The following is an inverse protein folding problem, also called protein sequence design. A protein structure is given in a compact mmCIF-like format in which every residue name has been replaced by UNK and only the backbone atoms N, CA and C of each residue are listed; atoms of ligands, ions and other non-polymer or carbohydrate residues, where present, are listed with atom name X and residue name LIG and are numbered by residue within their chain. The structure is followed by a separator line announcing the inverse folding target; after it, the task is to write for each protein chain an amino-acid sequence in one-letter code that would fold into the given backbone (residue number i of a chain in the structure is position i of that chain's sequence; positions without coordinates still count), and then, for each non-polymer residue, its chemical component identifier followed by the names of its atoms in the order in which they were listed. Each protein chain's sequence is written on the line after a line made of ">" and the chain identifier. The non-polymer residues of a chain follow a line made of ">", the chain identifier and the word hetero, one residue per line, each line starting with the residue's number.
data_IF_479044034241
#
_entry.id   IF_479044034241
#
_cell.length_a   1.000
_cell.length_b   1.000
_cell.length_c   1.000
_cell.angle_alpha   90.00
_cell.angle_beta   90.00
_cell.angle_gamma   90.00
#
_symmetry.space_group_name_H-M   'P 1'
#
loop_
_entity.id
_entity.type
_entity.pdbx_description
1 polymer ?
#
# COMPACT_ATOMS: atom_id res chain seq x y z
N UNK A 1 -8.30 83.27 3.43
CA UNK A 1 -8.88 82.41 2.72
C UNK A 1 -9.84 83.10 1.31
N UNK A 2 -9.13 83.08 0.31
CA UNK A 2 -9.57 83.74 -1.02
C UNK A 2 -9.12 83.01 -2.24
N UNK A 3 -10.41 82.74 -3.32
CA UNK A 3 -11.61 82.90 -3.80
C UNK A 3 -12.44 81.39 -4.12
N UNK A 4 -13.66 82.25 -4.68
CA UNK A 4 -14.39 81.59 -5.73
C UNK A 4 -14.37 81.89 -6.64
N UNK A 5 -15.28 80.55 -7.70
CA UNK A 5 -16.42 80.98 -9.27
C UNK A 5 -15.31 82.01 -10.63
N UNK A 6 -15.82 81.11 -11.56
CA UNK A 6 -16.58 81.29 -12.50
C UNK A 6 -16.74 80.07 -13.91
N UNK A 7 -17.76 80.08 -14.27
CA UNK A 7 -18.06 78.79 -15.22
C UNK A 7 -18.04 79.82 -17.15
N UNK A 8 -18.88 78.70 -17.44
CA UNK A 8 -18.95 78.68 -19.25
C UNK A 8 -18.15 78.09 -20.56
N UNK A 9 -18.24 77.66 -21.13
CA UNK A 9 -19.77 77.29 -22.01
C UNK A 9 -19.65 75.96 -23.01
N UNK A 10 -20.78 75.46 -22.96
CA UNK A 10 -20.70 74.42 -24.22
C UNK A 10 -21.16 75.09 -25.21
N UNK A 11 -20.79 74.70 -26.93
CA UNK A 11 -21.36 74.30 -27.93
C UNK A 11 -21.78 72.97 -28.26
N UNK A 12 -22.96 72.28 -28.80
CA UNK A 12 -23.07 71.19 -29.76
C UNK A 12 -23.64 72.13 -31.03
N UNK A 13 -23.02 71.61 -32.05
CA UNK A 13 -23.83 71.02 -33.48
C UNK A 13 -23.48 69.78 -34.40
N UNK A 14 -24.46 69.12 -34.72
CA UNK A 14 -24.98 68.08 -35.58
C UNK A 14 -24.74 68.49 -37.22
N UNK A 15 -25.24 67.18 -38.13
CA UNK A 15 -24.33 65.99 -38.42
C UNK A 15 -24.64 66.23 -40.10
N UNK A 16 -23.82 64.70 -40.56
CA UNK A 16 -24.09 64.09 -41.84
C UNK A 16 -24.43 62.80 -41.83
N UNK A 17 -25.39 62.25 -42.79
CA UNK A 17 -25.86 60.81 -43.37
C UNK A 17 -25.41 60.84 -44.65
N UNK A 18 -25.59 59.03 -44.81
CA UNK A 18 -25.63 58.49 -46.12
C UNK A 18 -23.88 57.94 -46.84
N UNK A 19 -23.98 56.76 -47.19
CA UNK A 19 -24.61 56.01 -47.45
C UNK A 19 -24.68 54.24 -47.18
N UNK A 20 -25.76 53.95 -47.60
CA UNK A 20 -25.74 52.39 -47.53
C UNK A 20 -24.56 51.40 -47.82
N UNK A 21 -24.79 50.15 -47.23
CA UNK A 21 -23.97 49.06 -47.58
C UNK A 21 -24.29 47.65 -47.32
N UNK A 22 -25.03 46.94 -47.49
CA UNK A 22 -25.55 45.73 -46.96
C UNK A 22 -24.67 44.53 -46.97
N UNK A 23 -23.97 44.27 -46.13
CA UNK A 23 -22.74 43.09 -46.13
C UNK A 23 -23.99 42.14 -44.68
N UNK A 24 -24.53 40.97 -45.27
CA UNK A 24 -24.77 39.81 -44.78
C UNK A 24 -23.93 39.27 -44.34
N UNK A 25 -23.37 39.51 -43.10
CA UNK A 25 -22.23 38.78 -42.16
C UNK A 25 -23.20 37.60 -41.75
N UNK A 26 -23.10 36.35 -42.49
CA UNK A 26 -23.31 35.32 -41.50
C UNK A 26 -22.36 34.89 -40.26
N UNK A 27 -23.30 35.18 -38.54
CA UNK A 27 -22.94 34.72 -37.61
C UNK A 27 -22.74 33.07 -37.39
N UNK A 28 -21.21 32.76 -37.81
CA UNK A 28 -21.27 31.47 -37.46
C UNK A 28 -21.02 31.21 -36.01
N UNK A 29 -21.92 30.91 -35.28
CA UNK A 29 -22.40 30.57 -34.13
C UNK A 29 -21.09 29.07 -33.76
N UNK A 30 -19.74 29.96 -33.58
CA UNK A 30 -18.97 29.14 -33.12
C UNK A 30 -19.26 28.85 -31.61
N UNK A 31 -19.87 27.65 -31.31
CA UNK A 31 -20.61 27.22 -29.65
C UNK A 31 -18.72 26.45 -29.83
N UNK A 32 -18.16 27.63 -29.04
CA UNK A 32 -17.01 27.07 -28.72
C UNK A 32 -17.30 26.34 -27.57
N UNK A 33 -17.63 25.02 -27.24
CA UNK A 33 -17.71 23.96 -26.43
C UNK A 33 -16.28 23.80 -25.70
N UNK A 34 -16.00 24.62 -24.59
CA UNK A 34 -14.84 24.81 -23.99
C UNK A 34 -14.86 23.51 -23.61
N UNK A 35 -14.30 22.26 -23.33
CA UNK A 35 -13.65 21.24 -23.05
C UNK A 35 -14.52 21.25 -21.53
N UNK A 36 -15.28 21.31 -21.07
CA UNK A 36 -15.07 20.85 -19.37
C UNK A 36 -14.53 19.81 -19.43
N UNK A 37 -13.00 20.57 -19.15
CA UNK A 37 -12.05 19.26 -18.32
C UNK A 37 -12.86 18.48 -17.32
N UNK A 38 -13.67 17.91 -17.07
CA UNK A 38 -13.81 16.51 -16.77
C UNK A 38 -12.19 15.78 -16.73
N UNK A 39 -11.05 15.90 -16.22
CA UNK A 39 -10.08 14.78 -15.75
C UNK A 39 -10.62 13.54 -15.70
N UNK A 40 -11.52 12.93 -16.72
CA UNK A 40 -11.58 11.54 -17.04
C UNK A 40 -10.43 11.28 -17.14
N UNK A 41 -9.81 10.77 -15.98
CA UNK A 41 -9.09 9.90 -15.76
C UNK A 41 -8.83 8.74 -16.35
N UNK A 42 -8.18 8.85 -17.86
CA UNK A 42 -8.11 7.42 -19.02
C UNK A 42 -7.16 6.25 -17.88
N UNK A 43 -8.23 5.65 -17.14
CA UNK A 43 -7.63 4.33 -16.40
C UNK A 43 -7.84 3.53 -17.44
N UNK A 44 -6.12 3.57 -18.15
CA UNK A 44 -5.80 2.21 -19.20
C UNK A 44 -6.17 0.70 -18.24
N UNK A 45 -6.48 -0.05 -19.02
CA UNK A 45 -6.33 -1.10 -18.57
C UNK A 45 -4.71 -1.68 -18.67
N UNK A 46 -4.43 -1.50 -17.50
CA UNK A 46 -3.19 -2.11 -16.93
C UNK A 46 -3.47 -3.71 -16.37
N UNK A 47 -3.50 -4.41 -17.94
CA UNK A 47 -2.85 -5.75 -17.71
C UNK A 47 -1.35 -5.86 -17.26
N UNK A 48 -1.72 -6.39 -15.83
CA UNK A 48 -0.29 -6.46 -14.99
C UNK A 48 0.63 -7.34 -15.26
N UNK A 49 1.24 -7.03 -17.30
CA UNK A 49 1.90 -7.82 -18.07
C UNK A 49 2.81 -7.50 -17.26
N UNK A 50 4.04 -8.61 -16.92
CA UNK A 50 5.42 -9.04 -16.68
C UNK A 50 6.24 -8.87 -17.66
N UNK A 51 7.11 -8.21 -18.47
CA UNK A 51 7.11 -8.48 -19.60
C UNK A 51 8.87 -9.74 -19.54
N UNK A 52 8.84 -10.05 -20.64
CA UNK A 52 9.92 -11.50 -20.53
C UNK A 52 11.24 -11.03 -19.83
N UNK A 53 11.37 -10.54 -20.50
CA UNK A 53 12.68 -9.54 -19.82
C UNK A 53 12.91 -9.48 -18.13
N UNK A 54 12.08 -9.13 -17.54
CA UNK A 54 11.68 -8.96 -16.29
C UNK A 54 11.30 -10.06 -15.48
N UNK A 55 10.72 -10.71 -16.41
CA UNK A 55 10.31 -12.45 -15.57
C UNK A 55 11.76 -13.17 -16.11
N UNK A 56 12.76 -12.95 -16.91
CA UNK A 56 14.04 -13.88 -16.66
C UNK A 56 14.90 -13.03 -15.66
N UNK A 57 14.65 -11.84 -15.53
CA UNK A 57 15.87 -11.00 -14.12
C UNK A 57 15.33 -11.61 -13.09
N UNK A 58 13.84 -12.13 -12.56
CA UNK A 58 13.65 -12.09 -11.55
C UNK A 58 13.90 -13.66 -11.23
N UNK A 59 13.93 -14.94 -12.41
CA UNK A 59 14.39 -16.00 -12.22
C UNK A 59 16.07 -16.40 -12.43
N UNK A 60 16.43 -15.29 -12.30
CA UNK A 60 18.15 -15.09 -12.54
C UNK A 60 18.35 -16.24 -11.28
N UNK A 61 19.57 -16.97 -11.95
CA UNK A 61 19.98 -18.49 -11.10
C UNK A 61 21.39 -17.59 -9.99
N UNK A 62 21.56 -16.72 -10.52
CA UNK A 62 22.51 -15.74 -9.43
C UNK A 62 22.02 -15.39 -8.41
N UNK A 63 20.56 -14.66 -9.03
CA UNK A 63 19.97 -13.81 -8.12
C UNK A 63 19.02 -14.64 -6.52
N UNK A 64 18.56 -15.74 -7.19
CA UNK A 64 17.98 -16.70 -6.45
C UNK A 64 19.56 -17.35 -5.57
N UNK A 65 20.44 -18.04 -5.92
CA UNK A 65 21.57 -18.10 -5.35
C UNK A 65 21.65 -17.14 -4.41
N UNK A 66 21.70 -15.63 -4.79
CA UNK A 66 22.29 -14.76 -3.62
C UNK A 66 21.34 -14.89 -2.63
N UNK A 67 19.99 -14.81 -2.86
CA UNK A 67 19.00 -14.12 -2.04
C UNK A 67 19.72 -15.96 -0.70
N UNK A 68 19.31 -16.87 -1.60
CA UNK A 68 19.38 -18.33 -0.41
C UNK A 68 20.74 -18.20 0.53
N UNK A 69 21.93 -17.81 -0.29
CA UNK A 69 23.28 -17.98 0.83
C UNK A 69 23.60 -16.87 1.74
N UNK A 70 22.77 -15.25 1.20
CA UNK A 70 23.11 -13.97 2.17
C UNK A 70 22.03 -13.80 3.02
N UNK A 71 21.05 -13.98 2.04
CA UNK A 71 19.96 -13.12 2.94
C UNK A 71 18.40 -14.23 3.56
N UNK A 72 18.08 -15.23 2.90
CA UNK A 72 17.28 -15.75 3.63
C UNK A 72 17.91 -16.58 4.39
N UNK A 73 17.37 -16.93 5.84
CA UNK A 73 17.18 -17.91 6.82
C UNK A 73 15.92 -18.85 6.88
N UNK A 74 16.10 -20.24 6.37
CA UNK A 74 15.82 -20.89 6.87
C UNK A 74 14.92 -21.29 7.55
N UNK A 75 13.73 -21.44 8.41
CA UNK A 75 13.25 -22.21 9.28
C UNK A 75 14.42 -23.38 10.08
N UNK A 76 14.26 -23.02 11.57
CA UNK A 76 15.18 -23.99 12.38
C UNK A 76 14.06 -25.39 12.46
N UNK A 77 14.80 -26.43 12.05
CA UNK A 77 14.18 -27.56 12.08
C UNK A 77 14.48 -28.25 13.77
N UNK A 78 15.09 -27.64 14.45
CA UNK A 78 15.65 -28.31 15.88
C UNK A 78 14.94 -27.78 17.17
N UNK A 79 14.28 -26.56 17.00
CA UNK A 79 13.55 -26.09 17.99
C UNK A 79 12.28 -26.38 18.66
N UNK A 80 12.27 -27.25 19.47
CA UNK A 80 11.53 -27.87 20.29
C UNK A 80 10.40 -27.20 20.63
N UNK A 81 9.34 -26.45 20.42
CA UNK A 81 8.54 -25.35 20.89
C UNK A 81 8.40 -25.47 22.29
N UNK A 82 8.65 -24.78 23.14
CA UNK A 82 8.05 -24.78 24.81
C UNK A 82 6.41 -24.69 24.20
N UNK A 83 5.70 -25.63 24.68
CA UNK A 83 4.55 -25.71 24.65
C UNK A 83 4.15 -24.40 25.50
N UNK A 84 3.60 -22.83 25.28
CA UNK A 84 2.96 -22.14 26.16
C UNK A 84 1.60 -22.64 25.54
N UNK A 85 0.98 -22.42 26.67
CA UNK A 85 -0.90 -23.38 26.80
C UNK A 85 -1.73 -22.27 26.72
N UNK A 86 -1.38 -21.17 26.13
CA UNK A 86 -2.24 -19.53 25.99
C UNK A 86 -2.00 -19.54 24.91
N UNK A 87 -3.84 -19.62 24.08
CA UNK A 87 -3.61 -19.23 22.85
C UNK A 87 -3.73 -17.83 22.31
N UNK A 88 -2.94 -17.15 21.98
CA UNK A 88 -2.38 -16.28 21.98
C UNK A 88 -2.74 -15.33 20.57
N UNK A 89 -3.82 -14.86 20.23
CA UNK A 89 -3.71 -13.76 18.73
C UNK A 89 -3.20 -12.83 19.23
N UNK A 90 -1.75 -12.33 18.37
CA UNK A 90 -1.42 -11.13 18.34
C UNK A 90 -2.01 -10.16 17.25
N UNK A 91 -2.74 -10.77 16.63
CA UNK A 91 -3.15 -9.85 15.22
C UNK A 91 -3.79 -8.40 15.58
N UNK A 92 -3.20 -7.07 14.45
CA UNK A 92 -3.68 -5.59 15.15
C UNK A 92 -5.02 -5.93 15.19
N UNK A 93 -5.63 -6.49 14.23
CA UNK A 93 -7.61 -6.20 13.84
C UNK A 93 -8.07 -7.64 13.67
N UNK A 94 -7.36 -8.39 14.34
CA UNK A 94 -7.92 -9.77 13.94
C UNK A 94 -7.78 -10.77 12.38
N UNK A 95 -7.13 -10.16 11.85
CA UNK A 95 -6.24 -10.54 9.85
C UNK A 95 -6.50 -12.20 10.42
N UNK A 96 -5.59 -13.14 11.91
CA UNK A 96 -5.96 -14.28 11.59
C UNK A 96 -6.88 -15.50 11.90
N UNK A 97 -7.85 -14.06 12.60
CA UNK A 97 -9.16 -15.15 12.35
C UNK A 97 -10.11 -14.98 11.15
N UNK A 98 -9.96 -13.74 11.27
CA UNK A 98 -10.61 -13.64 9.59
C UNK A 98 -10.16 -14.66 8.03
N UNK A 99 -8.26 -14.97 8.41
CA UNK A 99 -7.97 -15.86 7.61
C UNK A 99 -8.72 -17.40 7.65
N UNK A 100 -8.41 -17.85 9.28
CA UNK A 100 -9.30 -18.89 10.28
C UNK A 100 -10.60 -19.20 9.21
N UNK A 101 -11.52 -17.95 9.39
CA UNK A 101 -12.83 -18.01 8.61
C UNK A 101 -12.64 -18.62 7.42
N UNK A 102 -12.34 -17.55 6.52
CA UNK A 102 -12.23 -17.90 5.16
C UNK A 102 -11.98 -18.76 4.75
N UNK A 103 -10.67 -20.00 5.27
CA UNK A 103 -10.34 -21.03 5.04
C UNK A 103 -10.84 -22.15 5.63
N UNK A 104 -11.96 -22.00 7.10
CA UNK A 104 -12.75 -23.14 7.09
C UNK A 104 -11.72 -23.88 7.99
N UNK A 105 -10.53 -23.15 8.52
CA UNK A 105 -9.92 -23.67 9.90
C UNK A 105 -9.05 -24.62 9.50
N UNK A 106 -8.55 -24.23 8.06
CA UNK A 106 -6.98 -24.76 7.76
C UNK A 106 -5.61 -25.02 8.70
N UNK A 107 -5.42 -26.37 9.03
CA UNK A 107 -3.96 -26.32 9.50
C UNK A 107 -3.15 -26.62 8.70
N UNK A 108 -2.02 -26.71 8.79
CA UNK A 108 -0.64 -26.96 7.59
C UNK A 108 -0.84 -25.89 6.35
N UNK A 109 -1.26 -24.56 6.76
CA UNK A 109 -1.12 -23.69 5.76
C UNK A 109 0.48 -23.03 5.63
N UNK A 110 0.64 -22.32 4.52
CA UNK A 110 1.77 -21.44 4.37
C UNK A 110 1.24 -20.03 4.05
N UNK A 111 1.79 -18.83 5.16
CA UNK A 111 2.00 -17.70 5.07
C UNK A 111 2.94 -16.84 4.49
N UNK A 112 2.95 -15.91 4.20
CA UNK A 112 3.97 -14.44 3.90
C UNK A 112 3.35 -13.42 4.90
N UNK A 113 3.99 -13.00 5.91
CA UNK A 113 4.11 -11.51 6.54
C UNK A 113 5.03 -10.21 6.21
N UNK A 114 4.57 -9.07 5.43
CA UNK A 114 5.70 -8.65 4.81
C UNK A 114 5.43 -7.51 5.54
N UNK A 115 6.39 -6.78 6.39
CA UNK A 115 6.14 -5.95 7.37
C UNK A 115 6.35 -6.56 9.10
N UNK A 116 6.98 -7.77 9.11
CA UNK A 116 7.08 -8.41 10.62
C UNK A 116 7.42 -8.14 12.15
N UNK A 117 7.78 -6.57 11.56
CA UNK A 117 8.26 -5.85 13.09
C UNK A 117 9.32 -7.11 13.91
N UNK A 118 9.10 -6.89 15.22
CA UNK A 118 9.41 -7.86 16.23
C UNK A 118 9.16 -9.66 15.40
N UNK A 119 8.09 -9.57 15.31
CA UNK A 119 7.72 -11.17 14.97
C UNK A 119 6.72 -11.81 15.96
N UNK A 120 6.13 -10.49 16.98
CA UNK A 120 5.28 -10.83 17.94
C UNK A 120 4.14 -9.91 18.10
N UNK A 121 4.51 -8.56 18.55
CA UNK A 121 4.17 -7.84 18.73
C UNK A 121 2.93 -7.28 16.82
N UNK A 122 1.76 -6.87 17.00
CA UNK A 122 0.75 -6.78 16.37
C UNK A 122 1.29 -7.97 14.60
N UNK A 123 1.66 -9.21 15.44
CA UNK A 123 2.42 -9.88 13.99
C UNK A 123 0.40 -10.94 13.98
N UNK A 124 0.62 -10.82 12.68
CA UNK A 124 -0.80 -11.06 11.67
C UNK A 124 -0.83 -12.89 11.36
N UNK A 125 0.12 -13.49 11.52
CA UNK A 125 0.42 -14.82 11.80
C UNK A 125 1.03 -15.43 12.56
N UNK A 126 1.25 -14.75 14.28
CA UNK A 126 1.65 -15.93 15.55
C UNK A 126 1.04 -16.96 15.61
N UNK A 127 -0.31 -16.76 15.33
CA UNK A 127 -1.20 -17.95 15.68
C UNK A 127 -1.74 -18.60 14.87
N UNK A 128 -1.38 -18.42 13.67
CA UNK A 128 -1.17 -19.59 12.73
C UNK A 128 -0.20 -20.67 12.69
N UNK A 129 1.01 -20.33 13.00
CA UNK A 129 2.00 -21.06 13.06
C UNK A 129 2.08 -21.69 14.48
N UNK A 130 1.78 -21.09 15.83
CA UNK A 130 1.52 -22.00 16.94
C UNK A 130 0.02 -22.80 16.93
N UNK A 131 -0.24 -22.26 16.09
CA UNK A 131 -2.18 -22.98 16.28
C UNK A 131 -2.53 -23.72 16.08
N UNK A 132 -2.45 -23.62 14.44
CA UNK A 132 -2.73 -24.04 13.25
C UNK A 132 -1.37 -24.92 12.41
N UNK A 133 -0.22 -24.89 13.02
CA UNK A 133 0.92 -25.87 12.44
C UNK A 133 1.25 -25.04 11.23
N UNK A 134 0.88 -24.12 10.76
CA UNK A 134 1.40 -23.29 9.50
C UNK A 134 2.39 -22.54 9.47
N UNK A 135 3.43 -23.01 8.20
CA UNK A 135 4.65 -22.51 7.59
C UNK A 135 5.00 -21.50 7.13
N UNK A 136 5.62 -20.51 7.11
CA UNK A 136 5.60 -19.24 6.54
C UNK A 136 7.26 -18.59 6.03
N UNK A 137 6.82 -17.41 5.48
CA UNK A 137 8.40 -16.39 5.04
C UNK A 137 7.61 -14.84 6.17
N UNK A 138 8.56 -14.59 6.66
CA UNK A 138 8.81 -13.23 7.23
C UNK A 138 9.60 -12.16 6.59
N UNK A 139 9.06 -11.16 6.13
CA UNK A 139 10.27 -10.25 5.81
C UNK A 139 9.90 -8.84 6.59
N UNK A 140 11.17 -8.23 7.01
CA UNK A 140 11.37 -7.20 7.99
C UNK A 140 12.77 -6.49 6.96
N UNK A 141 12.73 -5.44 6.45
CA UNK A 141 13.26 -4.33 6.45
C UNK A 141 14.46 -3.57 7.34
N UNK A 142 13.85 -3.11 8.41
CA UNK A 142 14.46 -2.57 9.39
C UNK A 142 15.63 -3.85 10.75
N UNK A 143 16.74 -3.40 10.39
CA UNK A 143 17.47 -4.86 11.01
C UNK A 143 17.22 -4.92 12.44
N UNK A 144 17.38 -3.95 13.19
CA UNK A 144 16.88 -3.93 14.36
C UNK A 144 16.24 -4.76 14.96
N UNK A 145 14.95 -4.54 14.02
CA UNK A 145 13.39 -5.40 14.42
C UNK A 145 13.45 -7.15 13.69
N UNK A 146 14.35 -7.07 12.54
CA UNK A 146 14.63 -8.24 11.79
C UNK A 146 15.50 -9.42 12.92
N UNK A 147 16.30 -8.73 14.01
CA UNK A 147 17.00 -8.92 14.96
C UNK A 147 16.26 -9.74 15.97
N UNK A 148 15.06 -8.82 16.51
CA UNK A 148 14.32 -9.22 17.53
C UNK A 148 13.22 -10.52 16.74
N UNK A 149 12.47 -10.29 15.54
CA UNK A 149 11.91 -11.53 15.28
C UNK A 149 12.48 -12.56 14.48
N UNK A 150 14.09 -12.52 14.27
CA UNK A 150 14.93 -13.96 14.15
C UNK A 150 14.99 -14.76 15.46
N UNK A 151 14.96 -14.13 16.66
CA UNK A 151 14.99 -14.31 18.20
C UNK A 151 13.96 -15.58 18.58
N UNK A 152 12.47 -14.49 17.49
CA UNK A 152 11.16 -14.73 18.37
C UNK A 152 10.29 -15.72 17.43
N UNK A 153 10.94 -15.98 16.03
CA UNK A 153 10.25 -16.40 15.60
C UNK A 153 11.13 -17.62 14.78
N UNK A 154 11.75 -18.39 15.57
CA UNK A 154 13.20 -19.31 14.84
C UNK A 154 12.82 -20.90 13.57
N UNK A 155 11.54 -20.70 13.64
CA UNK A 155 11.41 -21.89 13.24
C UNK A 155 10.08 -21.42 11.71
N UNK A 156 10.10 -20.07 11.10
CA UNK A 156 9.41 -19.62 9.83
C UNK A 156 11.07 -19.07 9.20
N UNK A 157 10.43 -19.09 8.16
CA UNK A 157 11.55 -18.90 7.30
C UNK A 157 11.40 -17.14 7.48
N UNK A 158 12.61 -16.74 7.29
CA UNK A 158 13.09 -15.49 7.54
C UNK A 158 14.05 -14.04 6.57
N UNK A 159 13.55 -13.08 6.04
CA UNK A 159 14.47 -12.37 5.02
C UNK A 159 14.74 -11.12 5.84
N UNK A 160 16.00 -10.67 5.80
CA UNK A 160 16.10 -9.14 6.31
C UNK A 160 16.08 -7.83 5.35
N UNK A 161 15.18 -7.82 4.08
CA UNK A 161 14.92 -7.08 3.18
C UNK A 161 13.38 -6.84 3.04
N UNK A 162 13.42 -5.17 2.25
CA UNK A 162 12.26 -4.92 1.30
C UNK A 162 11.60 -5.49 0.03
N UNK A 163 10.55 -5.45 -0.47
CA UNK A 163 10.32 -5.97 -1.30
C UNK A 163 10.12 -4.84 -2.18
N UNK A 164 10.63 -5.30 -3.17
CA UNK A 164 10.84 -4.26 -4.52
C UNK A 164 9.21 -4.29 -5.52
N UNK A 165 9.53 -3.09 -5.05
CA UNK A 165 8.25 -2.09 -6.12
C UNK A 165 8.60 -1.65 -7.84
N UNK A 166 9.30 -2.55 -8.43
CA UNK A 166 9.74 -2.56 -9.64
C UNK A 166 10.40 -3.77 -10.20
N UNK A 167 10.51 -4.95 -9.46
CA UNK A 167 10.64 -6.19 -10.08
C UNK A 167 12.22 -6.27 -9.95
N UNK A 168 13.41 -5.05 -9.50
CA UNK A 168 14.88 -5.21 -9.30
C UNK A 168 15.21 -5.71 -8.03
N UNK A 169 16.57 -6.18 -7.88
CA UNK A 169 16.98 -6.76 -6.56
C UNK A 169 17.84 -5.05 -6.46
N UNK A 170 17.52 -4.17 -5.74
CA UNK A 170 17.96 -2.38 -5.04
C UNK A 170 18.20 -2.48 -3.83
N UNK A 171 18.90 -1.47 -4.06
CA UNK A 171 19.15 -0.83 -2.38
C UNK A 171 17.87 0.58 -2.52
N UNK A 172 16.76 0.23 -1.08
CA UNK A 172 15.81 1.80 -0.99
C UNK A 172 16.33 2.41 0.12
N UNK A 173 15.99 3.22 -0.01
CA UNK A 173 15.94 4.46 1.35
C UNK A 173 14.86 4.09 2.01
N UNK A 174 14.55 3.70 3.48
CA UNK A 174 13.68 3.50 4.50
C UNK A 174 13.88 4.43 5.41
N UNK A 175 12.55 4.90 5.29
CA UNK A 175 12.34 6.22 6.99
C UNK A 175 12.14 4.76 8.07
N UNK A 176 12.73 5.34 8.81
CA UNK A 176 12.57 4.29 10.18
C UNK A 176 12.75 5.49 11.41
N UNK A 177 11.67 5.59 12.33
CA UNK A 177 12.08 6.21 13.34
C UNK A 177 12.11 5.14 14.09
N UNK A 178 13.12 4.70 14.81
CA UNK A 178 13.91 3.60 15.91
C UNK A 178 12.76 3.86 17.09
N UNK A 179 11.87 5.21 17.61
CA UNK A 179 11.80 5.90 18.91
C UNK A 179 10.56 5.58 18.68
N UNK A 180 9.65 5.35 17.56
CA UNK A 180 8.08 5.00 17.39
C UNK A 180 8.04 4.04 17.15
N UNK A 181 7.11 2.73 17.71
CA UNK A 181 6.79 1.55 17.47
C UNK A 181 5.44 1.98 15.78
N UNK A 182 6.03 0.69 15.08
CA UNK A 182 4.92 0.57 14.06
C UNK A 182 5.24 2.00 12.52
N UNK A 183 6.70 2.55 12.75
CA UNK A 183 7.16 3.47 12.27
C UNK A 183 8.10 3.19 10.97
N UNK A 184 7.84 2.66 10.06
CA UNK A 184 8.70 2.22 8.77
C UNK A 184 8.20 1.67 7.69
N UNK A 185 9.07 2.75 6.56
CA UNK A 185 8.27 2.55 5.33
C UNK A 185 9.21 2.50 4.32
N UNK A 186 9.20 2.89 2.87
CA UNK A 186 10.01 3.01 1.76
C UNK A 186 9.70 4.72 1.38
N UNK A 187 10.92 5.42 1.94
CA UNK A 187 10.66 6.80 1.14
C UNK A 187 9.78 7.69 0.92
N UNK A 188 10.27 7.22 -0.68
CA UNK A 188 9.50 7.18 -1.53
C UNK A 188 7.85 6.90 -2.06
N UNK A 189 7.53 5.97 -0.97
CA UNK A 189 6.23 5.36 -1.19
C UNK A 189 5.26 5.94 -0.01
N UNK A 190 5.75 6.60 0.89
CA UNK A 190 5.31 7.19 2.14
C UNK A 190 4.24 8.51 1.26
N UNK A 191 3.40 8.66 1.92
CA UNK A 191 2.05 9.67 1.66
C UNK A 191 2.36 10.77 2.41
N UNK A 192 2.13 12.23 1.93
CA UNK A 192 2.38 13.32 2.78
C UNK A 192 1.78 13.36 4.49
N UNK A 193 0.45 12.54 4.16
CA UNK A 193 -0.14 12.24 5.95
C UNK A 193 0.98 11.16 6.27
N UNK A 194 1.25 10.12 5.88
CA UNK A 194 2.34 9.13 6.51
C UNK A 194 3.38 10.02 7.40
N UNK A 195 3.71 11.33 6.60
CA UNK A 195 5.50 11.37 7.07
C UNK A 195 5.14 12.52 8.24
N UNK A 196 3.78 13.06 7.94
CA UNK A 196 3.33 14.27 9.49
C UNK A 196 2.88 13.09 11.08
N UNK A 197 3.46 11.93 10.59
CA UNK A 197 2.47 11.58 11.65
C UNK A 197 3.95 11.85 13.27
N UNK A 198 2.86 11.71 14.31
CA UNK A 198 3.34 12.45 15.30
C UNK A 198 3.63 13.55 15.54
N UNK A 199 3.41 14.83 14.70
CA UNK A 199 3.44 16.01 14.09
C UNK A 199 4.40 16.08 13.30
N UNK A 200 5.28 15.38 12.50
CA UNK A 200 6.43 15.33 11.62
C UNK A 200 7.75 14.34 12.36
N UNK A 201 7.28 13.58 13.11
CA UNK A 201 8.68 12.61 13.97
C UNK A 201 8.84 11.62 12.55
N UNK A 202 7.65 10.97 11.47
CA UNK A 202 8.39 10.48 10.38
C UNK A 202 9.12 10.92 9.29
N UNK A 203 8.94 12.44 9.15
CA UNK A 203 9.83 13.50 8.65
C UNK A 203 11.18 13.40 9.19
N UNK A 204 11.60 13.85 10.26
CA UNK A 204 12.88 13.84 11.01
C UNK A 204 13.37 12.45 11.30
N UNK A 205 12.84 11.84 10.90
CA UNK A 205 13.54 9.91 11.18
C UNK A 205 14.79 9.86 10.14
N UNK A 206 15.38 9.27 10.75
CA UNK A 206 17.06 9.06 10.27
C UNK A 206 16.44 8.11 8.78
N UNK A 207 16.91 7.96 7.49
CA UNK A 207 16.84 7.27 6.71
C UNK A 207 17.85 6.23 6.59
N UNK A 208 17.53 4.60 6.65
CA UNK A 208 18.76 3.57 6.25
C UNK A 208 18.69 2.95 5.14
N UNK A 209 19.42 2.40 4.44
CA UNK A 209 19.37 2.10 3.08
C UNK A 209 19.25 0.81 3.44
N UNK A 210 18.41 -0.37 2.94
CA UNK A 210 17.81 -1.32 2.89
C UNK A 210 17.60 -2.02 1.61
N UNK A 211 17.86 -3.31 1.86
CA UNK A 211 18.00 -4.26 0.31
C UNK A 211 16.79 -4.56 -0.07
N UNK A 212 16.14 -4.13 -1.37
CA UNK A 212 14.81 -4.50 -1.87
C UNK A 212 15.05 -5.85 -2.50
N UNK A 213 14.09 -7.00 -2.82
CA UNK A 213 14.10 -7.91 -3.71
C UNK A 213 12.71 -8.44 -4.20
N UNK A 214 12.69 -8.61 -5.89
CA UNK A 214 11.47 -9.00 -6.10
C UNK A 214 10.76 -10.14 -5.17
N UNK A 215 9.13 -10.10 -4.90
CA UNK A 215 8.58 -10.87 -4.00
C UNK A 215 8.73 -12.35 -4.61
N UNK A 216 8.97 -12.45 -6.44
CA UNK A 216 8.55 -13.53 -6.91
C UNK A 216 10.24 -14.50 -6.71
N UNK A 217 11.47 -14.03 -6.94
CA UNK A 217 12.70 -14.44 -6.61
C UNK A 217 13.07 -14.72 -5.44
N UNK A 218 12.35 -14.16 -3.95
CA UNK A 218 12.73 -14.80 -2.81
C UNK A 218 11.40 -16.06 -2.70
N UNK A 219 10.24 -15.75 -3.60
CA UNK A 219 9.45 -16.80 -3.75
C UNK A 219 10.00 -18.23 -4.52
N UNK A 220 10.32 -18.24 -5.58
CA UNK A 220 11.40 -19.38 -6.28
C UNK A 220 12.33 -19.96 -5.34
N UNK A 221 13.06 -18.73 -4.10
CA UNK A 221 13.90 -19.45 -3.66
C UNK A 221 13.55 -20.69 -2.70
N UNK A 222 12.34 -20.23 -1.68
CA UNK A 222 11.90 -21.37 -1.40
C UNK A 222 11.16 -22.64 -1.92
N UNK A 223 11.08 -22.47 -3.54
CA UNK A 223 10.31 -23.32 -3.92
C UNK A 223 8.67 -23.15 -4.00
N UNK A 224 7.93 -22.34 -3.23
CA UNK A 224 7.01 -21.99 -3.21
C UNK A 224 5.85 -21.11 -3.84
N UNK A 225 5.04 -21.50 -4.28
CA UNK A 225 4.27 -20.94 -5.78
C UNK A 225 2.86 -20.47 -4.99
N UNK A 226 2.16 -21.39 -4.01
CA UNK A 226 0.78 -20.99 -3.64
C UNK A 226 1.46 -20.88 -2.37
N UNK A 227 0.61 -20.08 -1.97
CA UNK A 227 0.17 -19.12 -0.53
C UNK A 227 -0.93 -18.98 0.27
N UNK A 228 -1.14 -19.95 1.19
CA UNK A 228 -2.64 -19.41 1.96
C UNK A 228 -2.89 -18.59 1.90
N UNK A 229 -2.02 -17.49 2.83
CA UNK A 229 -2.33 -16.25 3.49
C UNK A 229 -1.21 -15.12 2.87
N UNK A 230 -1.76 -13.92 2.82
CA UNK A 230 -0.24 -12.74 2.95
C UNK A 230 -0.90 -11.54 3.00
N UNK A 231 -0.01 -11.68 4.28
CA UNK A 231 -0.11 -10.10 5.30
C UNK A 231 0.38 -9.20 4.68
N UNK A 232 0.31 -8.27 3.87
CA UNK A 232 0.69 -6.89 3.48
C UNK A 232 0.58 -5.38 4.02
N UNK A 233 2.05 -5.20 4.74
CA UNK A 233 1.54 -4.02 5.53
C UNK A 233 3.21 -3.34 5.27
N UNK A 234 3.48 -2.76 4.74
CA UNK A 234 4.24 -2.22 4.28
C UNK A 234 4.66 -0.64 4.47
N UNK A 235 3.74 -0.05 5.12
CA UNK A 235 3.54 1.49 5.40
C UNK A 235 3.40 2.31 3.93
N UNK A 236 2.21 2.16 3.09
CA UNK A 236 2.31 3.12 1.61
C UNK A 236 2.56 2.32 0.38
N UNK A 237 3.21 1.27 0.28
CA UNK A 237 3.71 0.66 -0.83
C UNK A 237 3.39 -0.55 -1.33
N UNK A 238 1.97 -1.04 -0.72
CA UNK A 238 1.49 -2.11 -0.97
C UNK A 238 1.25 -2.15 -2.59
N UNK A 239 0.45 -1.18 -3.00
CA UNK A 239 -0.40 -1.22 -4.28
C UNK A 239 1.53 -1.58 -5.23
N UNK A 240 2.69 -0.69 -5.37
CA UNK A 240 3.40 -0.73 -6.09
C UNK A 240 3.85 -2.21 -5.92
N UNK A 241 4.34 -2.77 -4.45
CA UNK A 241 4.30 -3.91 -4.45
C UNK A 241 3.39 -5.52 -5.28
N UNK A 242 1.86 -5.23 -4.98
CA UNK A 242 1.59 -6.10 -5.44
C UNK A 242 1.75 -6.01 -7.41
N UNK A 243 1.77 -4.61 -7.70
CA UNK A 243 1.76 -4.73 -9.06
C UNK A 243 3.43 -5.71 -9.74
N UNK A 244 4.14 -5.98 -8.46
CA UNK A 244 5.53 -6.60 -9.00
C UNK A 244 4.71 -8.28 -9.17
N UNK A 245 4.09 -8.90 -8.61
CA UNK A 245 3.47 -9.88 -8.18
C UNK A 245 2.82 -10.63 -9.75
N UNK A 246 3.83 -11.43 -10.55
CA UNK A 246 3.27 -12.37 -11.54
C UNK A 246 2.13 -13.33 -11.02
N UNK A 247 1.07 -12.85 -11.08
CA UNK A 247 -0.46 -13.79 -10.57
C UNK A 247 -0.58 -14.96 -11.37
N UNK A 248 0.05 -15.32 -12.49
CA UNK A 248 0.24 -16.62 -13.36
C UNK A 248 1.00 -17.48 -13.17
N UNK A 249 1.87 -16.95 -12.22
CA UNK A 249 2.89 -17.64 -11.13
C UNK A 249 3.10 -18.19 -10.12
N UNK A 250 2.28 -17.54 -9.27
CA UNK A 250 2.35 -17.04 -7.47
C UNK A 250 0.15 -16.85 -7.74
N UNK A 251 0.22 -18.16 -6.78
CA UNK A 251 -0.93 -17.89 -6.61
C UNK A 251 -1.05 -17.38 -5.16
N UNK A 252 -2.03 -16.44 -4.46
CA UNK A 252 -2.34 -16.54 -2.96
C UNK A 252 -4.24 -16.28 -3.28
N UNK A 253 -4.01 -17.02 -1.90
CA UNK A 253 -5.52 -17.46 -1.52
C UNK A 253 -6.42 -16.37 -0.82
N UNK A 254 -5.48 -16.02 0.71
CA UNK A 254 -6.02 -14.71 1.15
C UNK A 254 -4.90 -13.70 1.19
N UNK A 255 -5.31 -12.27 1.10
CA UNK A 255 -4.78 -11.40 1.76
C UNK A 255 -5.20 -10.19 2.51
N UNK A 256 -4.66 -10.04 3.72
CA UNK A 256 -4.68 -8.70 4.07
C UNK A 256 -3.83 -7.66 3.95
N UNK A 257 -4.58 -6.41 3.54
CA UNK A 257 -3.91 -5.42 3.11
C UNK A 257 -3.68 -4.07 3.66
N UNK A 258 -3.12 -3.54 4.02
CA UNK A 258 -3.31 -2.00 4.93
C UNK A 258 -3.58 -1.04 4.08
N UNK A 259 -4.68 -0.57 4.50
CA UNK A 259 -4.73 1.20 3.19
C UNK A 259 -4.99 2.01 4.13
N UNK A 260 -5.17 2.11 5.21
CA UNK A 260 -5.37 3.30 6.32
C UNK A 260 -4.17 4.32 6.09
N UNK A 261 -4.34 5.56 6.07
CA UNK A 261 -3.62 6.62 6.13
C UNK A 261 -3.90 7.77 6.96
N UNK A 262 -2.52 7.89 8.12
CA UNK A 262 -3.35 8.06 9.46
C UNK A 262 -1.47 8.59 9.88
N UNK A 263 -1.86 10.32 10.38
CA UNK A 263 -0.84 9.91 10.67
C UNK A 263 -0.22 10.33 12.25
N UNK A 264 -1.60 9.53 13.07
CA UNK A 264 -1.52 8.72 14.71
C UNK A 264 -2.28 9.45 15.03
N UNK A 265 -2.63 10.62 14.70
CA UNK A 265 -3.79 11.54 15.19
C UNK A 265 -5.20 11.78 14.31
N UNK A 266 -4.90 12.07 13.27
CA UNK A 266 -5.99 12.47 12.02
C UNK A 266 -6.00 11.14 11.03
N UNK A 267 -7.27 10.97 10.56
CA UNK A 267 -7.16 9.65 9.57
C UNK A 267 -7.41 10.78 8.23
N UNK A 268 -6.65 10.43 7.23
CA UNK A 268 -6.86 10.78 5.84
C UNK A 268 -7.94 10.36 5.34
N UNK A 269 -9.32 10.70 5.43
CA UNK A 269 -10.30 9.74 4.42
C UNK A 269 -10.24 9.68 3.06
N UNK A 270 -9.85 11.29 2.47
CA UNK A 270 -9.87 10.88 1.07
C UNK A 270 -8.54 10.22 0.55
N UNK A 271 -7.64 10.05 1.07
CA UNK A 271 -6.49 9.04 0.30
C UNK A 271 -6.66 8.15 1.00
N UNK A 272 -6.70 7.54 1.84
CA UNK A 272 -7.81 6.41 2.59
C UNK A 272 -8.47 6.11 1.56
N UNK A 273 -10.02 6.54 1.65
CA UNK A 273 -10.71 5.86 0.17
C UNK A 273 -10.12 5.89 -1.32
N UNK A 274 -8.90 6.72 -1.65
CA UNK A 274 -8.02 6.31 -3.08
C UNK A 274 -7.29 5.56 -3.41
N UNK A 275 -6.55 4.95 -1.47
CA UNK A 275 -5.91 3.37 -2.02
C UNK A 275 -6.50 2.51 -1.87
N UNK A 276 -7.67 2.45 -0.64
CA UNK A 276 -8.59 1.44 -1.02
C UNK A 276 -9.20 0.81 -2.11
N UNK A 277 -9.89 1.88 -3.05
CA UNK A 277 -10.25 1.85 -4.26
C UNK A 277 -9.42 1.57 -5.20
N UNK A 278 -7.92 1.72 -5.53
CA UNK A 278 -6.63 1.26 -5.87
C UNK A 278 -6.70 -0.08 -5.77
N UNK A 279 -6.67 -0.17 -4.54
CA UNK A 279 -6.77 -2.18 -4.76
C UNK A 279 -7.51 -2.78 -4.80
N UNK A 280 -9.14 -2.40 -4.99
CA UNK A 280 -10.19 -2.92 -5.61
C UNK A 280 -10.07 -3.01 -7.26
N UNK A 281 -9.86 -2.41 -7.17
CA UNK A 281 -9.51 -2.00 -8.68
C UNK A 281 -8.38 -3.20 -9.19
N UNK A 282 -7.46 -3.04 -8.93
CA UNK A 282 -6.26 -4.51 -8.74
C UNK A 282 -6.39 -5.25 -9.09
N UNK A 283 -7.43 -5.80 -8.08
CA UNK A 283 -7.37 -7.35 -7.62
C UNK A 283 -8.61 -7.65 -8.14
N UNK A 284 -9.59 -7.46 -8.00
CA UNK A 284 -10.80 -7.57 -8.63
C UNK A 284 -10.72 -8.13 -10.08
N UNK A 285 -10.39 -7.73 -10.91
CA UNK A 285 -10.16 -8.41 -12.12
C UNK A 285 -9.35 -9.30 -12.38
N UNK A 286 -8.30 -9.55 -11.40
CA UNK A 286 -7.51 -11.00 -11.43
C UNK A 286 -8.10 -11.73 -10.59
N UNK A 287 -9.49 -11.92 -10.21
CA UNK A 287 -10.54 -12.85 -9.96
C UNK A 287 -10.68 -12.81 -8.33
N UNK A 288 -10.10 -11.82 -7.39
CA UNK A 288 -10.53 -11.99 -5.71
C UNK A 288 -11.43 -11.50 -5.93
N UNK A 289 -12.50 -11.44 -4.87
CA UNK A 289 -13.47 -10.99 -3.73
C UNK A 289 -13.35 -10.45 -2.75
N UNK A 290 -13.82 -9.05 -2.71
CA UNK A 290 -13.36 -8.25 -0.85
C UNK A 290 -14.06 -9.20 -0.07
N UNK A 291 -13.57 -9.48 0.76
CA UNK A 291 -14.82 -10.45 1.85
C UNK A 291 -14.92 -8.75 2.78
N UNK A 292 -14.28 -7.97 2.93
CA UNK A 292 -14.81 -6.94 3.69
C UNK A 292 -13.60 -6.11 4.36
N UNK A 293 -13.46 -4.85 5.29
CA UNK A 293 -12.58 -4.14 5.85
C UNK A 293 -12.52 -4.58 7.52
N UNK A 294 -11.37 -4.69 8.00
CA UNK A 294 -11.07 -5.09 9.40
C UNK A 294 -11.03 -3.72 10.31
N UNK A 295 -11.19 -3.95 11.62
CA UNK A 295 -11.07 -2.71 12.09
C UNK A 295 -10.62 -2.82 13.35
N UNK A 296 -9.98 -1.87 14.31
CA UNK A 296 -9.45 -2.35 15.53
C UNK A 296 -10.48 -2.18 16.43
N UNK A 297 -10.99 -2.60 17.75
CA UNK A 297 -11.63 -2.98 18.32
C UNK A 297 -11.42 -1.34 19.57
N UNK A 298 -12.28 -0.53 19.55
CA UNK A 298 -11.84 0.67 20.91
C UNK A 298 -11.39 2.02 19.59
N UNK A 299 -11.71 1.81 18.26
CA UNK A 299 -11.25 2.67 17.34
C UNK A 299 -12.75 3.71 16.40
N UNK A 300 -13.60 2.61 17.19
CA UNK A 300 -14.96 3.06 16.60
C UNK A 300 -15.06 4.27 17.14
N UNK A 301 -15.25 4.48 18.35
CA UNK A 301 -15.71 5.21 19.12
C UNK A 301 -15.67 6.90 18.45
N UNK A 302 -14.37 6.94 18.05
CA UNK A 302 -13.93 8.22 17.48
C UNK A 302 -14.49 8.30 15.92
N UNK A 303 -14.57 7.24 15.12
CA UNK A 303 -14.94 7.19 13.68
C UNK A 303 -16.31 6.68 13.36
N UNK A 304 -17.09 6.04 14.34
CA UNK A 304 -18.41 5.30 14.38
C UNK A 304 -19.39 6.59 13.31
N UNK A 305 -19.10 7.74 13.23
CA UNK A 305 -19.88 8.56 11.94
C UNK A 305 -19.33 8.22 10.67
N UNK A 306 -18.24 7.80 10.91
CA UNK A 306 -17.89 7.52 8.82
C UNK A 306 -18.52 6.07 8.79
N UNK A 307 -18.69 5.72 7.30
CA UNK A 307 -18.55 4.88 6.27
C UNK A 307 -17.63 3.24 6.96
N UNK A 308 -18.29 2.47 6.90
CA UNK A 308 -17.50 1.35 7.69
C UNK A 308 -16.53 1.16 6.43
N UNK A 309 -15.99 1.32 5.49
CA UNK A 309 -15.05 1.05 4.88
C UNK A 309 -13.87 2.19 4.98
N UNK A 310 -14.11 3.24 5.45
CA UNK A 310 -13.55 4.10 6.30
C UNK A 310 -12.65 4.04 7.25
N UNK A 311 -13.81 3.01 7.96
CA UNK A 311 -13.02 2.94 9.71
C UNK A 311 -11.89 1.63 9.64
N UNK A 312 -11.68 0.80 8.51
CA UNK A 312 -10.52 0.16 8.68
C UNK A 312 -9.30 0.60 8.43
N UNK A 313 -8.47 -0.95 8.92
CA UNK A 313 -7.26 -0.67 8.85
C UNK A 313 -6.78 -1.46 7.99
N UNK A 314 -7.12 -2.67 7.60
CA UNK A 314 -7.00 -3.79 6.64
C UNK A 314 -7.83 -3.85 5.83
N UNK A 315 -7.84 -4.04 3.92
CA UNK A 315 -9.31 -4.64 3.70
C UNK A 315 -8.26 -6.38 3.03
N UNK A 316 -9.57 -7.14 3.53
CA UNK A 316 -9.47 -8.44 3.05
C UNK A 316 -9.68 -9.14 1.70
N UNK A 317 -8.94 -9.48 0.82
CA UNK A 317 -9.52 -9.77 -0.23
C UNK A 317 -8.96 -11.91 -0.78
N UNK A 318 -10.08 -12.40 -1.20
CA UNK A 318 -9.79 -14.02 -1.17
C UNK A 318 -10.49 -14.27 -2.69
N UNK A 319 -9.34 -15.38 -2.97
CA UNK A 319 -10.01 -16.32 -4.30
C UNK A 319 -9.47 -17.43 -4.05
N UNK A 320 -10.51 -18.66 -3.67
CA UNK A 320 -10.61 -19.55 -3.11
C UNK A 320 -10.36 -20.93 -4.61
#
# INVERSE_FOLDING_TARGET
>A
MKFEKVAKRQKRFRPGKFLFGSFLMAVVLFIHVLPRGHSFFDYRDESNYIDDFTMRYMRNIVLIQDIENNWLVRASSNHTSTIDTTVIDYSEVGQAQVVNTILGGKTNGFFVECGGYNGLTSSNTYYLEKEKNWTGLLIEAVPHFYKQLCKNRPNTHRINACLSTNNKAEKAFFKNSMDIEGIGGLAEHMSGVQLRYRGGARKNAPTIEVQCFPFYSIMLTLGITDIDYFSLDVEGAELPVLRTIPFDKINVKVFTIEYRLSDGVHLSLEETQKKLDSLRHFLIPKGYREYGVLTKRGDLKNYDHLPLHLQGLDVVFYKL
#
